data_IF_278513310002
#
_entry.id   IF_278513310002
#
_cell.length_a   1.000
_cell.length_b   1.000
_cell.length_c   1.000
_cell.angle_alpha   90.00
_cell.angle_beta   90.00
_cell.angle_gamma   90.00
#
_symmetry.space_group_name_H-M   'P 1'
#
loop_
_entity.id
_entity.type
_entity.pdbx_description
1 polymer ?
#
# COMPACT_ATOMS: atom_id res chain seq x y z
N UNK A 1 6.37 -25.37 -9.83
CA UNK A 1 7.62 -25.37 -9.53
C UNK A 1 8.01 -24.69 -8.07
N UNK A 2 7.94 -25.16 -6.48
CA UNK A 2 8.48 -24.81 -5.41
C UNK A 2 10.04 -24.80 -5.91
N UNK A 3 10.87 -23.65 -5.85
CA UNK A 3 12.28 -24.28 -6.16
C UNK A 3 12.71 -24.06 -4.79
N UNK A 4 13.26 -24.93 -3.96
CA UNK A 4 14.19 -25.08 -3.05
C UNK A 4 15.18 -25.44 -3.03
N UNK A 5 16.33 -24.30 -3.27
CA UNK A 5 17.65 -24.08 -2.88
C UNK A 5 18.17 -22.40 -3.74
N UNK A 6 19.45 -22.68 -4.00
CA UNK A 6 19.87 -21.27 -4.62
C UNK A 6 19.64 -21.21 -6.01
N UNK A 7 18.59 -20.06 -6.71
CA UNK A 7 19.01 -19.81 -7.82
C UNK A 7 19.63 -18.47 -8.09
N UNK A 8 19.70 -18.85 -9.76
CA UNK A 8 21.00 -17.42 -10.07
C UNK A 8 19.77 -16.94 -11.37
N UNK A 9 20.25 -15.58 -10.73
CA UNK A 9 19.40 -14.33 -11.32
C UNK A 9 18.82 -14.26 -12.59
N UNK A 10 20.76 -14.25 -12.93
CA UNK A 10 21.07 -13.83 -14.73
C UNK A 10 19.94 -14.84 -15.42
N UNK A 11 19.44 -15.73 -14.96
CA UNK A 11 18.78 -17.08 -15.83
C UNK A 11 17.31 -16.42 -16.11
N UNK A 12 17.07 -15.18 -15.38
CA UNK A 12 15.71 -14.58 -15.73
C UNK A 12 15.58 -13.43 -16.16
N UNK A 13 15.00 -13.51 -17.10
CA UNK A 13 14.25 -11.92 -18.10
C UNK A 13 13.50 -11.09 -16.65
N UNK A 14 13.03 -11.79 -15.95
CA UNK A 14 12.24 -11.04 -15.19
C UNK A 14 12.18 -11.99 -13.73
N UNK A 15 11.98 -11.05 -12.68
CA UNK A 15 11.63 -11.97 -11.18
C UNK A 15 10.25 -11.33 -10.47
N UNK A 16 9.55 -11.44 -10.42
CA UNK A 16 7.93 -11.07 -9.56
C UNK A 16 8.35 -11.39 -8.26
N UNK A 17 8.44 -10.12 -7.27
CA UNK A 17 8.84 -10.42 -5.86
C UNK A 17 6.99 -9.78 -5.48
N UNK A 18 6.43 -10.87 -5.16
CA UNK A 18 5.06 -10.99 -4.59
C UNK A 18 5.07 -11.63 -2.82
N UNK A 19 5.95 -11.68 -2.13
CA UNK A 19 6.46 -11.73 -0.68
C UNK A 19 6.11 -10.62 0.11
N UNK A 20 5.70 -10.60 1.45
CA UNK A 20 5.09 -9.20 2.05
C UNK A 20 6.88 -8.10 2.21
N UNK A 21 6.38 -7.12 1.69
CA UNK A 21 7.30 -5.64 1.96
C UNK A 21 8.48 -5.92 2.52
N UNK A 22 8.18 -6.52 4.26
CA UNK A 22 8.86 -6.44 5.21
C UNK A 22 9.44 -7.46 5.05
N UNK A 23 9.59 -8.96 4.20
CA UNK A 23 10.46 -9.86 4.23
C UNK A 23 11.91 -9.64 3.22
N UNK A 24 11.73 -8.24 2.43
CA UNK A 24 12.32 -7.66 1.56
C UNK A 24 13.72 -7.81 1.95
N UNK A 25 14.22 -6.94 2.58
CA UNK A 25 15.65 -6.76 3.44
C UNK A 25 16.32 -8.42 3.16
N UNK A 26 15.62 -9.41 4.26
CA UNK A 26 16.10 -10.34 4.06
C UNK A 26 16.27 -11.48 3.09
N UNK A 27 15.38 -11.42 1.63
CA UNK A 27 15.16 -12.02 0.84
C UNK A 27 16.21 -11.47 -0.11
N UNK A 28 16.23 -9.80 0.02
CA UNK A 28 17.75 -9.87 -1.20
C UNK A 28 19.39 -10.73 -0.24
N UNK A 29 19.39 -10.22 1.08
CA UNK A 29 20.17 -10.57 1.99
C UNK A 29 20.50 -12.61 0.87
N UNK A 30 19.18 -13.21 1.23
CA UNK A 30 19.52 -14.32 0.96
C UNK A 30 19.50 -14.79 -0.38
N UNK A 31 18.90 -14.31 -1.11
CA UNK A 31 18.89 -14.70 -2.81
C UNK A 31 19.32 -13.89 -3.74
N UNK A 32 19.71 -12.27 -3.44
CA UNK A 32 20.13 -11.34 -4.73
C UNK A 32 21.26 -11.09 -3.81
N UNK A 33 22.29 -11.20 -3.15
CA UNK A 33 23.67 -11.04 -2.64
C UNK A 33 24.87 -11.47 -4.03
N UNK A 34 25.62 -10.38 -4.55
CA UNK A 34 26.37 -10.69 -5.35
C UNK A 34 25.94 -10.93 -6.72
N UNK A 35 24.40 -11.17 -6.97
CA UNK A 35 24.08 -11.52 -8.20
C UNK A 35 22.99 -10.05 -9.21
N UNK A 36 23.57 -10.39 -10.31
CA UNK A 36 23.42 -9.33 -11.57
C UNK A 36 21.68 -9.44 -11.66
N UNK A 37 20.89 -8.17 -11.29
CA UNK A 37 19.12 -8.72 -11.69
C UNK A 37 18.97 -7.92 -13.25
N UNK A 38 18.85 -8.91 -14.09
CA UNK A 38 18.17 -7.69 -15.41
C UNK A 38 16.78 -6.97 -15.28
N UNK A 39 15.50 -7.16 -14.61
CA UNK A 39 14.51 -6.64 -14.14
C UNK A 39 13.90 -7.46 -12.65
N UNK A 40 13.66 -6.64 -11.78
CA UNK A 40 12.22 -6.90 -11.04
C UNK A 40 11.63 -6.11 -10.69
N UNK A 41 10.19 -6.78 -10.63
CA UNK A 41 9.02 -6.72 -10.60
C UNK A 41 8.21 -6.52 -9.45
N UNK A 42 7.93 -5.22 -8.59
CA UNK A 42 7.75 -5.34 -7.17
C UNK A 42 6.40 -5.32 -7.23
N UNK A 43 5.43 -6.61 -6.51
CA UNK A 43 3.81 -6.60 -6.17
C UNK A 43 3.16 -6.37 -4.72
N UNK A 44 4.72 -6.57 -3.92
CA UNK A 44 4.46 -6.22 -2.74
C UNK A 44 3.56 -4.49 -2.06
N UNK A 45 3.29 -4.65 -1.21
CA UNK A 45 2.57 -3.45 -1.20
C UNK A 45 2.74 -2.66 0.72
N UNK A 46 3.66 -1.87 0.58
CA UNK A 46 4.36 -1.49 2.48
C UNK A 46 5.49 -1.18 2.18
N UNK A 47 5.67 -1.08 3.66
CA UNK A 47 7.26 -1.37 3.46
C UNK A 47 8.64 -1.99 4.60
N UNK A 48 9.72 -1.98 4.47
CA UNK A 48 10.81 -3.22 5.04
C UNK A 48 10.07 -3.33 6.69
N UNK A 49 11.03 -4.13 7.06
CA UNK A 49 10.69 -4.55 8.35
C UNK A 49 11.37 -3.28 9.54
N UNK A 50 12.16 -2.65 8.56
CA UNK A 50 12.76 -0.85 9.54
C UNK A 50 12.28 0.03 9.46
N UNK A 51 11.08 0.10 7.97
CA UNK A 51 10.19 1.14 7.48
C UNK A 51 10.55 1.61 6.31
N UNK A 52 11.20 1.22 5.64
CA UNK A 52 12.26 1.92 4.62
C UNK A 52 11.23 1.45 3.38
N UNK A 53 11.35 2.12 2.56
CA UNK A 53 10.62 1.90 0.86
C UNK A 53 11.54 1.08 0.40
N UNK A 54 10.85 0.23 -0.55
CA UNK A 54 11.48 -0.50 -1.00
C UNK A 54 12.68 -0.63 -1.99
N UNK A 55 11.82 1.01 -2.86
CA UNK A 55 12.95 1.34 -4.03
C UNK A 55 14.25 1.89 -3.23
N UNK A 56 14.04 2.22 -2.31
CA UNK A 56 15.47 2.50 -1.36
C UNK A 56 16.23 1.38 -1.00
N UNK A 57 16.15 0.44 -0.87
CA UNK A 57 16.69 -0.41 -0.68
C UNK A 57 16.77 -1.39 -2.06
N UNK A 58 16.47 -1.34 -2.84
CA UNK A 58 16.71 -1.85 -4.00
C UNK A 58 18.18 -1.12 -4.69
N UNK A 59 17.92 0.20 -4.34
CA UNK A 59 19.09 1.24 -5.12
C UNK A 59 20.69 1.33 -4.25
N UNK A 60 20.07 1.19 -2.90
CA UNK A 60 21.30 0.94 -2.12
C UNK A 60 21.98 -0.66 -2.30
N UNK A 61 21.53 -1.58 -2.22
CA UNK A 61 21.42 -2.71 -1.55
C UNK A 61 21.99 -3.96 -3.09
N UNK A 62 21.16 -3.44 -4.29
CA UNK A 62 21.37 -4.58 -5.60
C UNK A 62 21.94 -4.04 -6.51
N UNK A 63 22.51 -5.08 -7.68
CA UNK A 63 23.21 -5.06 -8.70
C UNK A 63 21.67 -5.03 -9.54
N UNK A 64 21.16 -4.06 -10.22
CA UNK A 64 19.91 -4.34 -10.82
C UNK A 64 19.64 -3.40 -12.16
N UNK A 65 19.83 -3.59 -13.78
CA UNK A 65 19.86 -3.17 -14.47
C UNK A 65 18.71 -2.09 -14.26
N UNK A 66 17.21 -2.78 -14.11
CA UNK A 66 15.35 -2.38 -14.05
C UNK A 66 14.77 -2.69 -12.64
N UNK A 67 13.71 -2.08 -12.20
CA UNK A 67 13.37 -2.64 -11.53
C UNK A 67 11.64 -1.60 -11.74
N UNK A 68 10.58 -2.57 -11.33
CA UNK A 68 9.14 -1.74 -11.40
C UNK A 68 8.37 -2.21 -10.55
N UNK A 69 7.46 -1.11 -10.32
CA UNK A 69 6.13 -1.68 -9.38
C UNK A 69 4.87 -2.09 -10.01
N UNK A 70 4.40 -3.08 -9.31
CA UNK A 70 3.09 -3.45 -10.15
C UNK A 70 1.81 -3.66 -9.30
N UNK A 71 1.15 -2.50 -9.13
CA UNK A 71 0.31 -1.85 -8.16
C UNK A 71 -1.77 -1.66 -9.08
N UNK A 72 -2.20 -1.82 -8.09
CA UNK A 72 -3.89 -1.93 -8.59
C UNK A 72 -5.24 -2.92 -7.56
N UNK A 73 -6.29 -2.41 -7.90
CA UNK A 73 -7.37 -2.73 -7.66
C UNK A 73 -7.41 -4.38 -7.80
N UNK A 74 -6.23 -5.28 -6.81
CA UNK A 74 -6.34 -6.81 -7.36
C UNK A 74 -6.67 -7.66 -5.97
N UNK A 75 -8.06 -8.01 -5.41
CA UNK A 75 -7.56 -9.35 -4.52
C UNK A 75 -7.48 -10.55 -5.27
N UNK A 76 -6.45 -11.35 -4.15
CA UNK A 76 -5.96 -12.31 -4.94
C UNK A 76 -6.77 -13.58 -5.29
N UNK A 77 -8.17 -13.76 -4.25
CA UNK A 77 -9.21 -14.66 -4.96
C UNK A 77 -9.64 -14.84 -6.74
N UNK A 78 -10.05 -13.06 -6.43
CA UNK A 78 -10.29 -12.70 -7.93
C UNK A 78 -9.60 -12.64 -8.56
N UNK A 79 -7.83 -12.65 -8.84
CA UNK A 79 -7.14 -12.61 -10.08
C UNK A 79 -7.42 -14.20 -10.48
N UNK A 80 -7.04 -15.24 -9.16
CA UNK A 80 -6.85 -16.34 -9.43
C UNK A 80 -8.21 -17.14 -9.72
N UNK A 81 -9.57 -16.55 -9.66
CA UNK A 81 -10.59 -17.06 -10.58
C UNK A 81 -10.57 -16.56 -11.84
N UNK A 82 -9.48 -15.71 -12.43
CA UNK A 82 -9.52 -15.46 -13.90
C UNK A 82 -10.62 -14.27 -13.87
N UNK A 83 -10.71 -13.28 -12.81
CA UNK A 83 -11.91 -12.07 -12.79
C UNK A 83 -11.42 -10.92 -13.94
N UNK A 84 -11.60 -10.31 -14.45
CA UNK A 84 -11.21 -9.01 -14.82
C UNK A 84 -10.28 -8.00 -13.66
N UNK A 85 -9.53 -7.72 -14.13
CA UNK A 85 -8.43 -7.39 -13.21
C UNK A 85 -7.30 -6.08 -13.96
N UNK A 86 -7.30 -4.78 -13.57
CA UNK A 86 -6.44 -3.88 -13.88
C UNK A 86 -5.67 -3.23 -13.43
N UNK A 87 -4.28 -2.90 -13.82
CA UNK A 87 -2.82 -2.78 -13.11
C UNK A 87 -2.10 -1.90 -13.65
N UNK A 88 -1.96 -0.79 -12.75
CA UNK A 88 -0.41 0.50 -13.10
C UNK A 88 1.10 -0.66 -12.59
N UNK A 89 1.51 -0.42 -14.23
CA UNK A 89 2.85 -0.99 -13.78
C UNK A 89 3.88 0.49 -13.93
N UNK A 90 4.44 0.61 -13.02
CA UNK A 90 5.06 1.92 -13.15
C UNK A 90 7.02 1.86 -13.14
N UNK A 91 7.56 2.33 -13.91
CA UNK A 91 9.17 1.97 -14.75
C UNK A 91 9.69 3.20 -14.13
N UNK A 92 10.90 3.01 -14.14
CA UNK A 92 11.88 4.28 -14.65
C UNK A 92 11.28 4.45 -16.40
N UNK A 93 12.12 3.26 -16.96
CA UNK A 93 11.59 3.86 -18.47
C UNK A 93 10.32 2.88 -18.81
N UNK A 94 9.04 3.01 -19.63
CA UNK A 94 8.40 2.55 -19.77
C UNK A 94 8.61 1.00 -20.73
N UNK A 95 8.38 0.03 -20.04
CA UNK A 95 8.89 -0.97 -20.67
C UNK A 95 7.78 -1.96 -21.05
N UNK A 96 7.06 -1.75 -22.08
CA UNK A 96 5.78 -2.77 -23.07
C UNK A 96 6.35 -4.07 -22.50
N UNK A 97 7.26 -4.63 -22.76
CA UNK A 97 7.58 -6.34 -22.82
C UNK A 97 7.29 -6.80 -21.69
N UNK A 98 6.68 -5.94 -20.19
CA UNK A 98 6.55 -6.87 -19.45
C UNK A 98 4.78 -6.85 -19.10
N UNK A 99 4.38 -5.91 -20.13
CA UNK A 99 3.13 -6.03 -20.16
C UNK A 99 2.32 -7.45 -21.45
N UNK A 100 3.31 -7.69 -21.88
CA UNK A 100 3.14 -8.55 -23.29
C UNK A 100 3.13 -10.13 -21.93
N UNK A 101 3.75 -9.89 -20.87
CA UNK A 101 3.77 -10.85 -20.14
C UNK A 101 2.01 -11.49 -19.92
N UNK A 102 1.52 -10.21 -19.68
CA UNK A 102 -0.01 -10.51 -19.24
C UNK A 102 -1.01 -10.77 -20.55
N UNK A 103 -1.08 -10.91 -21.92
CA UNK A 103 -1.61 -10.80 -22.67
C UNK A 103 -2.27 -11.80 -22.90
N UNK A 104 -2.53 -12.86 -22.60
CA UNK A 104 -3.30 -14.01 -22.90
C UNK A 104 -3.99 -14.03 -21.53
N UNK A 105 -4.13 -13.47 -20.50
CA UNK A 105 -5.12 -13.37 -19.18
C UNK A 105 -5.88 -12.12 -19.40
N UNK A 106 -6.60 -12.47 -17.99
CA UNK A 106 -7.87 -12.01 -17.58
C UNK A 106 -6.92 -10.48 -16.49
N UNK A 107 -5.56 -9.71 -17.07
CA UNK A 107 -5.21 -9.04 -16.50
C UNK A 107 -4.48 -8.34 -17.76
N UNK A 108 -5.25 -6.45 -17.45
CA UNK A 108 -4.93 -5.50 -18.41
C UNK A 108 -3.58 -4.79 -17.58
N UNK A 109 -2.66 -4.07 -17.89
CA UNK A 109 -1.97 -3.51 -17.73
C UNK A 109 -1.92 -1.88 -18.16
N UNK A 110 -2.01 -1.32 -17.29
CA UNK A 110 -1.77 0.40 -17.52
C UNK A 110 -0.25 0.84 -17.01
N UNK A 111 0.51 1.38 -18.25
CA UNK A 111 2.11 1.75 -17.96
C UNK A 111 2.16 3.65 -17.39
N UNK A 112 2.45 3.66 -16.14
CA UNK A 112 2.52 4.79 -15.91
C UNK A 112 3.79 5.22 -15.36
N UNK A 113 4.45 6.60 -15.32
CA UNK A 113 5.78 7.15 -14.70
C UNK A 113 5.18 7.61 -13.59
N UNK A 114 6.21 7.45 -12.88
CA UNK A 114 6.27 7.60 -11.48
C UNK A 114 5.81 6.61 -9.94
N UNK A 115 7.34 5.95 -10.22
CA UNK A 115 7.72 4.55 -9.91
C UNK A 115 7.41 4.73 -8.08
N UNK A 116 8.03 5.54 -7.86
CA UNK A 116 8.24 6.32 -6.32
C UNK A 116 6.40 6.48 -6.15
N UNK A 117 6.17 7.28 -6.51
CA UNK A 117 4.49 7.68 -6.42
C UNK A 117 3.71 6.41 -6.13
N UNK A 118 3.73 5.51 -7.14
CA UNK A 118 2.96 3.92 -6.79
C UNK A 118 3.42 3.64 -6.11
N UNK A 119 4.72 3.42 -5.82
CA UNK A 119 5.19 2.59 -4.39
C UNK A 119 3.97 3.34 -3.10
N UNK A 120 4.51 4.71 -2.91
CA UNK A 120 4.00 5.45 -1.40
C UNK A 120 2.25 4.92 -1.98
N UNK A 121 1.52 5.43 -2.79
CA UNK A 121 0.29 4.66 -2.79
C UNK A 121 0.02 3.67 -2.30
N UNK A 122 0.71 2.56 -2.69
CA UNK A 122 0.59 1.39 -1.99
C UNK A 122 0.74 1.13 -0.32
N UNK A 123 1.57 1.91 -0.21
CA UNK A 123 1.81 1.80 1.39
C UNK A 123 0.88 2.51 1.60
N UNK A 124 0.12 4.27 1.28
CA UNK A 124 -0.68 4.64 2.40
C UNK A 124 -2.07 4.11 2.30
N UNK A 125 -2.64 4.33 1.73
CA UNK A 125 -3.92 3.44 1.18
C UNK A 125 -3.95 2.70 2.30
N UNK A 126 -3.09 1.24 2.60
CA UNK A 126 -3.22 0.05 3.77
C UNK A 126 -3.89 1.42 5.25
N UNK A 127 -3.55 1.91 5.50
CA UNK A 127 -3.29 3.11 6.60
C UNK A 127 -4.68 3.42 6.56
N UNK A 128 -5.09 4.30 5.58
CA UNK A 128 -6.67 4.41 5.04
C UNK A 128 -7.74 3.18 5.25
N UNK A 129 -6.83 2.13 4.64
CA UNK A 129 -8.17 0.92 5.10
C UNK A 129 -8.46 0.46 6.41
N UNK A 130 -7.31 0.69 7.23
CA UNK A 130 -7.78 0.59 9.41
C UNK A 130 -8.52 1.33 9.02
N UNK A 131 -8.38 3.05 8.79
CA UNK A 131 -9.73 3.82 9.27
C UNK A 131 -10.82 3.70 8.34
N UNK A 132 -11.39 3.28 7.37
CA UNK A 132 -12.04 2.53 7.37
C UNK A 132 -13.24 1.24 7.69
N UNK A 133 -12.42 0.51 8.26
CA UNK A 133 -12.61 -0.45 8.97
C UNK A 133 -13.13 0.03 10.63
N UNK A 134 -12.33 1.32 11.24
CA UNK A 134 -13.08 1.71 12.02
C UNK A 134 -13.99 2.22 12.25
N UNK A 135 -14.34 3.21 11.31
CA UNK A 135 -15.55 3.85 10.92
C UNK A 135 -16.85 3.11 11.12
N UNK A 136 -16.75 1.80 9.93
CA UNK A 136 -17.77 0.93 9.94
C UNK A 136 -18.01 0.08 11.44
N UNK A 137 -16.75 0.10 11.92
CA UNK A 137 -17.43 -0.61 13.37
C UNK A 137 -17.73 0.22 14.15
N UNK A 138 -17.88 1.25 14.10
CA UNK A 138 -19.00 2.81 14.35
C UNK A 138 -20.16 3.24 13.73
N UNK A 139 -20.25 2.41 12.76
CA UNK A 139 -22.02 2.08 12.26
C UNK A 139 -22.07 3.93 12.03
N UNK A 140 -21.40 4.27 11.35
CA UNK A 140 -21.36 5.98 10.99
C UNK A 140 -21.77 5.72 9.54
N UNK A 141 -22.00 4.59 8.99
CA UNK A 141 -22.60 4.35 7.57
C UNK A 141 -21.93 5.06 6.29
N UNK A 142 -22.73 5.19 5.05
CA UNK A 142 -22.19 4.84 3.87
C UNK A 142 -22.17 6.29 3.52
N UNK A 143 -22.51 7.56 3.81
CA UNK A 143 -22.05 8.87 3.29
C UNK A 143 -20.89 8.75 4.60
N UNK A 144 -20.40 8.98 5.38
CA UNK A 144 -19.24 9.00 6.30
C UNK A 144 -18.10 8.24 5.42
N UNK A 145 -18.78 7.10 4.84
CA UNK A 145 -17.37 6.09 4.25
C UNK A 145 -16.65 6.96 2.98
N UNK A 146 -18.20 7.88 2.31
CA UNK A 146 -17.83 8.08 1.17
C UNK A 146 -16.78 9.17 1.31
N UNK A 147 -17.43 10.25 2.29
CA UNK A 147 -16.92 11.32 2.85
C UNK A 147 -15.29 11.18 3.01
N UNK A 148 -14.99 9.92 4.34
CA UNK A 148 -13.73 9.41 4.32
C UNK A 148 -12.99 9.63 3.68
N UNK A 149 -13.66 8.33 2.14
CA UNK A 149 -12.27 8.38 1.25
C UNK A 149 -12.07 9.67 0.68
N UNK A 150 -12.98 10.09 0.19
CA UNK A 150 -12.93 11.76 0.09
C UNK A 150 -12.18 12.38 -0.03
N UNK A 151 -11.74 12.50 1.48
CA UNK A 151 -10.96 13.38 2.29
C UNK A 151 -9.27 12.74 2.57
N UNK A 152 -9.54 11.16 2.18
CA UNK A 152 -7.98 10.54 2.03
C UNK A 152 -7.93 10.91 1.01
N UNK A 153 -8.14 11.35 -0.03
CA UNK A 153 -7.33 11.74 -1.05
C UNK A 153 -6.73 12.76 -1.68
N UNK A 154 -7.91 14.15 -0.61
CA UNK A 154 -7.18 15.29 -0.21
C UNK A 154 -5.99 15.20 0.65
N UNK A 155 -5.83 14.39 1.91
CA UNK A 155 -4.47 13.90 2.38
C UNK A 155 -3.51 13.83 1.69
N UNK A 156 -3.69 12.53 0.66
CA UNK A 156 -2.90 12.02 -0.32
C UNK A 156 -2.52 12.87 -0.96
N UNK A 157 -3.03 14.32 -1.57
CA UNK A 157 -2.77 14.85 -2.60
C UNK A 157 -1.64 15.81 -1.89
N UNK A 158 -2.34 16.39 -1.08
CA UNK A 158 -1.03 17.16 -0.14
C UNK A 158 0.13 16.61 0.44
N UNK A 159 0.27 14.92 0.58
CA UNK A 159 1.40 14.18 0.54
C UNK A 159 2.32 14.51 0.10
N UNK A 160 2.04 13.80 -1.32
CA UNK A 160 2.51 13.79 -2.86
C UNK A 160 2.93 14.94 -3.16
N UNK A 161 2.19 15.82 -3.02
CA UNK A 161 2.67 17.42 -3.22
C UNK A 161 3.91 17.55 -2.21
N UNK A 162 3.74 17.78 -0.76
CA UNK A 162 5.14 17.93 -0.15
C UNK A 162 5.98 16.95 -0.12
N UNK A 163 6.10 15.49 -0.92
CA UNK A 163 6.98 14.71 -1.09
C UNK A 163 7.50 15.00 -2.25
N UNK A 164 6.70 16.26 -2.99
CA UNK A 164 7.56 16.16 -4.46
C UNK A 164 7.30 14.92 -5.48
N UNK A 165 6.16 14.17 -5.37
CA UNK A 165 5.68 12.80 -6.71
C UNK A 165 5.03 13.69 -7.35
N UNK A 166 4.74 12.58 -8.35
CA UNK A 166 3.62 13.02 -9.52
C UNK A 166 2.06 12.75 -9.20
N UNK A 167 1.58 14.06 -8.92
CA UNK A 167 0.27 14.29 -8.72
C UNK A 167 -0.55 13.58 -9.49
N UNK A 168 -0.16 13.43 -11.00
CA UNK A 168 -1.46 12.66 -11.53
C UNK A 168 -1.40 11.60 -11.48
N UNK A 169 -0.76 10.72 -10.67
CA UNK A 169 -0.42 8.98 -9.90
C UNK A 169 -1.97 8.58 -8.60
N UNK A 170 -2.46 9.72 -8.37
CA UNK A 170 -3.62 10.12 -7.33
C UNK A 170 -5.05 9.01 -8.78
N UNK A 171 -5.13 9.30 -9.48
CA UNK A 171 -5.99 9.43 -10.39
C UNK A 171 -5.87 7.46 -11.27
N UNK A 172 -4.79 7.04 -10.81
CA UNK A 172 -4.39 5.66 -11.41
C UNK A 172 -4.83 4.76 -10.70
N UNK A 173 -4.91 3.57 -11.47
CA UNK A 173 -5.89 2.50 -10.41
C UNK A 173 -4.60 2.15 -9.09
N UNK A 174 -3.37 2.38 -8.78
CA UNK A 174 -2.97 1.68 -7.86
C UNK A 174 -2.89 3.20 -7.16
N UNK A 175 -3.67 4.24 -7.35
CA UNK A 175 -3.83 5.41 -6.81
C UNK A 175 -5.47 5.05 -6.30
N UNK A 176 -6.59 6.11 -6.85
CA UNK A 176 -7.66 5.80 -5.74
C UNK A 176 -8.38 4.35 -6.23
N UNK A 177 -8.56 3.85 -7.59
CA UNK A 177 -9.14 2.87 -7.85
C UNK A 177 -8.54 1.47 -6.42
N UNK A 178 -7.30 0.88 -6.23
CA UNK A 178 -6.57 0.54 -4.92
C UNK A 178 -7.19 1.25 -3.93
N UNK A 179 -7.54 2.44 -3.85
CA UNK A 179 -7.72 3.05 -2.39
C UNK A 179 -9.09 2.74 -1.98
N UNK A 180 -10.48 2.69 -3.14
CA UNK A 180 -11.53 2.41 -3.06
C UNK A 180 -11.79 1.01 -2.67
N UNK A 181 -10.60 -0.15 -3.81
CA UNK A 181 -11.17 -1.18 -3.35
C UNK A 181 -10.94 -1.79 -2.14
N UNK A 182 -9.97 -1.15 -0.89
CA UNK A 182 -9.27 -1.26 -0.39
C UNK A 182 -10.03 -1.17 1.40
N UNK A 183 -10.66 0.04 0.90
CA UNK A 183 -11.40 1.16 1.93
C UNK A 183 -13.17 0.54 1.70
N UNK A 184 -13.39 -0.33 1.13
CA UNK A 184 -14.40 -0.36 0.57
C UNK A 184 -15.44 -2.15 0.69
N UNK A 185 -14.32 -2.59 1.07
CA UNK A 185 -14.36 -4.18 1.18
C UNK A 185 -13.51 -5.08 2.57
N UNK A 186 -14.57 -6.11 3.18
CA UNK A 186 -14.30 -6.90 3.67
C UNK A 186 -13.36 -7.68 3.26
N UNK A 187 -12.73 -7.66 2.50
CA UNK A 187 -12.12 -9.17 2.18
C UNK A 187 -10.56 -8.20 2.15
N UNK A 188 -10.12 -6.38 2.46
CA UNK A 188 -9.51 -6.17 2.96
C UNK A 188 -8.87 -6.51 4.12
N UNK A 189 -7.47 -7.38 4.63
CA UNK A 189 -7.10 -7.16 5.99
C UNK A 189 -6.56 -6.08 6.99
N UNK A 190 -6.56 -5.09 6.07
CA UNK A 190 -6.21 -3.93 6.92
C UNK A 190 -7.45 -3.40 7.00
N UNK A 191 -8.72 -3.45 6.62
CA UNK A 191 -9.97 -2.87 6.84
C UNK A 191 -10.26 -3.84 8.08
N UNK A 192 -10.16 -4.96 8.10
CA UNK A 192 -10.50 -6.33 9.34
C UNK A 192 -10.31 -6.03 10.43
N UNK A 193 -8.77 -5.87 10.32
CA UNK A 193 -8.13 -5.19 11.11
C UNK A 193 -8.30 -3.44 12.04
N UNK A 194 -9.04 -2.56 11.20
CA UNK A 194 -9.26 -1.63 11.92
C UNK A 194 -11.02 -1.71 12.58
N UNK A 195 -11.57 -2.54 11.80
CA UNK A 195 -13.12 -3.28 12.04
C UNK A 195 -13.12 -3.75 13.90
N UNK A 196 -12.07 -4.75 13.83
CA UNK A 196 -12.17 -5.98 14.87
C UNK A 196 -11.34 -4.94 15.75
N UNK A 197 -10.19 -4.04 15.76
CA UNK A 197 -9.60 -3.31 16.40
C UNK A 197 -10.67 -2.57 17.07
N UNK A 198 -11.64 -1.79 16.31
CA UNK A 198 -12.90 -0.62 16.98
C UNK A 198 -13.57 -1.34 17.93
N UNK A 199 -14.04 -2.18 17.50
CA UNK A 199 -15.08 -3.53 17.90
C UNK A 199 -15.05 -3.91 19.44
N UNK A 200 -13.36 -4.12 19.42
CA UNK A 200 -12.74 -4.88 20.48
C UNK A 200 -11.86 -3.92 21.54
N UNK A 201 -11.98 -2.65 21.16
CA UNK A 201 -11.90 -1.52 22.36
C UNK A 201 -12.58 -1.93 23.40
N UNK A 202 -13.88 -2.84 22.92
CA UNK A 202 -15.31 -2.67 23.86
C UNK A 202 -15.04 -4.06 24.90
N UNK A 203 -13.81 -5.29 23.78
CA UNK A 203 -13.92 -6.51 24.55
C UNK A 203 -13.03 -7.31 24.39
N UNK A 204 -11.12 -6.93 24.90
CA UNK A 204 -10.16 -7.15 25.09
C UNK A 204 -9.38 -8.78 24.27
N UNK A 205 -10.07 -8.92 23.29
CA UNK A 205 -9.36 -9.83 22.38
C UNK A 205 -9.36 -9.37 21.04
N UNK A 206 -7.80 -9.14 20.40
CA UNK A 206 -7.18 -8.60 19.42
C UNK A 206 -6.94 -10.09 18.88
N UNK A 207 -7.86 -10.20 16.94
CA UNK A 207 -7.30 -11.31 16.10
C UNK A 207 -6.15 -11.43 15.98
N UNK A 208 -5.20 -12.10 16.21
CA UNK A 208 -3.28 -12.76 15.66
C UNK A 208 -3.60 -12.67 14.14
N UNK A 209 -3.77 -11.40 13.70
CA UNK A 209 -3.08 -11.08 12.21
C UNK A 209 -1.53 -11.60 11.81
N UNK A 210 -1.23 -12.79 11.19
CA UNK A 210 0.19 -13.12 10.62
C UNK A 210 0.76 -11.80 10.04
N UNK A 211 -0.03 -10.86 9.31
CA UNK A 211 0.98 -9.29 8.89
C UNK A 211 -0.47 -8.30 8.54
N UNK A 212 -0.39 -7.45 9.31
CA UNK A 212 -0.70 -5.92 8.91
C UNK A 212 -0.14 -4.72 7.99
N UNK A 213 0.01 -5.03 6.70
CA UNK A 213 1.03 -3.90 6.38
C UNK A 213 0.57 -2.69 6.87
N UNK A 214 -0.40 -1.70 7.17
CA UNK A 214 -1.22 -0.56 7.42
C UNK A 214 -1.01 -0.48 8.80
N UNK A 215 -0.64 -1.32 9.62
CA UNK A 215 0.02 -1.13 11.17
C UNK A 215 1.72 -0.86 10.99
N UNK A 216 2.35 -1.52 10.23
CA UNK A 216 3.83 -1.20 10.13
C UNK A 216 4.11 0.13 9.28
N UNK A 217 2.98 0.36 8.01
CA UNK A 217 2.91 1.89 8.04
C UNK A 217 2.74 2.76 8.97
N UNK A 218 1.60 2.49 9.87
CA UNK A 218 1.84 3.49 10.60
C UNK A 218 2.82 3.90 11.86
N UNK A 219 3.37 2.93 12.30
CA UNK A 219 4.45 2.85 12.95
C UNK A 219 5.59 3.31 11.93
N UNK A 220 6.21 3.39 10.75
CA UNK A 220 7.12 4.21 9.84
C UNK A 220 6.92 5.12 10.09
N UNK A 221 5.65 5.91 9.18
CA UNK A 221 5.16 6.88 9.25
C UNK A 221 5.56 7.55 10.59
N UNK A 222 5.36 7.39 11.63
CA UNK A 222 5.30 7.85 13.42
C UNK A 222 6.49 8.16 13.54
N UNK A 223 7.63 7.35 13.01
CA UNK A 223 8.57 7.13 13.34
C UNK A 223 9.78 8.52 12.17
N UNK A 224 8.69 8.39 11.04
CA UNK A 224 9.88 9.32 9.93
C UNK A 224 9.20 10.94 10.19
N UNK A 225 9.79 11.77 10.72
CA UNK A 225 9.14 13.08 10.83
C UNK A 225 9.64 13.90 9.47
N UNK A 226 9.89 13.46 8.72
CA UNK A 226 9.91 14.06 7.65
C UNK A 226 8.89 13.98 6.70
N UNK A 227 8.37 12.57 7.38
CA UNK A 227 7.16 12.48 6.66
C UNK A 227 5.36 13.16 7.29
N UNK A 228 5.66 13.40 8.56
CA UNK A 228 4.52 13.83 9.09
C UNK A 228 4.91 15.49 9.43
N UNK A 229 5.31 16.00 8.73
CA UNK A 229 5.43 17.66 8.05
C UNK A 229 4.14 18.62 7.72
N UNK A 230 3.22 17.49 7.06
CA UNK A 230 1.86 17.63 6.61
C UNK A 230 0.95 17.70 7.47
N UNK A 231 0.05 18.36 7.72
CA UNK A 231 -1.28 18.28 8.32
C UNK A 231 -1.69 16.75 7.96
N UNK A 232 -2.00 15.54 8.40
CA UNK A 232 -2.10 14.91 7.99
C UNK A 232 -3.00 14.37 9.40
N UNK A 233 -4.47 14.96 9.45
CA UNK A 233 -5.37 14.56 10.60
C UNK A 233 -6.28 13.54 10.24
N UNK A 234 -6.38 12.88 9.32
CA UNK A 234 -6.87 11.62 9.70
C UNK A 234 -5.98 10.53 9.81
N UNK A 235 -4.99 10.63 9.26
CA UNK A 235 -3.09 9.12 9.38
C UNK A 235 -3.61 9.41 10.97
N UNK A 236 -2.99 10.87 11.44
CA UNK A 236 -3.14 11.13 12.95
C UNK A 236 -3.94 10.79 14.02
N UNK A 237 -5.34 10.60 13.48
CA UNK A 237 -6.96 10.16 14.23
C UNK A 237 -6.13 8.43 13.67
N UNK A 238 -5.87 7.96 12.84
CA UNK A 238 -6.32 6.28 12.75
C UNK A 238 -4.27 5.61 13.65
N UNK A 239 -3.50 6.58 14.29
CA UNK A 239 -2.32 6.33 14.88
C UNK A 239 -2.67 6.42 16.28
N UNK A 240 -3.60 7.66 16.65
CA UNK A 240 -3.84 7.95 17.61
C UNK A 240 -5.05 6.57 18.51
N UNK A 241 -5.99 6.14 17.25
CA UNK A 241 -6.52 5.04 17.99
C UNK A 241 -5.76 4.15 18.40
N UNK A 242 -5.30 3.34 17.24
CA UNK A 242 -3.62 2.24 17.54
C UNK A 242 -3.45 2.23 18.45
N UNK A 243 -2.69 3.41 19.19
CA UNK A 243 -2.09 3.62 20.53
C UNK A 243 -3.21 4.08 21.67
N UNK A 244 -4.30 3.53 21.73
CA UNK A 244 -5.65 3.46 22.15
C UNK A 244 -6.45 4.77 23.04
N UNK A 245 -6.41 5.67 22.07
CA UNK A 245 -7.53 6.27 21.74
C UNK A 245 -9.15 6.05 21.46
N UNK A 246 -9.74 6.36 22.46
CA UNK A 246 -11.23 5.56 21.61
C UNK A 246 -11.78 6.15 20.25
N UNK A 247 -12.15 5.64 19.63
CA UNK A 247 -12.22 5.90 18.10
C UNK A 247 -13.43 6.72 17.90
N UNK A 248 -14.76 7.30 19.31
CA UNK A 248 -15.60 7.80 19.04
C UNK A 248 -14.98 9.20 19.26
N UNK A 249 -13.90 9.27 20.27
CA UNK A 249 -13.34 10.88 20.52
C UNK A 249 -12.35 11.20 19.22
N UNK A 250 -11.97 10.46 18.80
CA UNK A 250 -11.15 11.01 17.56
C UNK A 250 -11.76 11.27 16.24
N UNK A 251 -13.06 10.66 15.79
CA UNK A 251 -14.34 10.91 14.85
C UNK A 251 -14.81 11.91 14.99
N UNK A 252 -14.89 12.46 16.48
CA UNK A 252 -15.07 14.01 16.88
C UNK A 252 -14.42 14.61 16.47
N UNK A 253 -13.05 14.28 16.86
CA UNK A 253 -12.26 15.35 16.45
C UNK A 253 -12.19 16.26 14.86
N UNK A 254 -11.78 14.62 14.05
CA UNK A 254 -12.04 15.17 12.68
C UNK A 254 -13.64 15.90 12.09
N UNK A 255 -14.50 15.57 13.04
CA UNK A 255 -15.91 16.31 12.28
C UNK A 255 -16.12 17.98 12.55
N UNK A 256 -15.34 18.32 14.29
CA UNK A 256 -15.37 19.39 14.68
C UNK A 256 -14.45 20.51 14.16
N UNK A 257 -13.52 20.14 12.92
CA UNK A 257 -12.52 20.78 12.73
C UNK A 257 -12.87 22.18 11.68
N UNK A 258 -12.93 22.82 11.77
CA UNK A 258 -12.73 24.36 11.05
C UNK A 258 -13.12 24.07 9.50
N UNK A 259 -14.69 24.94 8.82
CA UNK A 259 -15.01 24.51 7.70
C UNK A 259 -13.81 24.69 6.74
N UNK A 260 -13.46 24.47 5.72
CA UNK A 260 -12.30 25.19 4.34
C UNK A 260 -13.05 24.41 2.89
N UNK A 261 -12.71 25.35 2.51
CA UNK A 261 -13.15 25.34 0.82
C UNK A 261 -12.13 23.95 0.17
N UNK A 262 -13.53 23.66 -0.69
CA UNK A 262 -12.66 22.17 -1.29
C UNK A 262 -11.60 22.64 -2.41
#
# INVERSE_FOLDING_TARGET
>A
KSISGSFITRDYHYIFYILPASAFDKFCEDYFKNQKINNLVICSKGVSKNGEFISNLITKKLNINNYHFLSGPSFADEVLYGKPTALSLSSQKVNKNIGNIFKDTNIRIYYSEGLKTLEFLGIIKNIYAIGAGILDAESLGQNARSAYITRCVAEIKSMIKYLNLNENMIYSLGGIGDLILTCSSNKSRNYNFGFSFAKKSKNKIIPRFKTIEGLNSCLTIKKNKKIIIGKLPIINSIIKIINGSPPKKEIKILLNRSFKNE
#
